data_IF_192484222786
#
_entry.id   IF_192484222786
#
_cell.length_a   1.000
_cell.length_b   1.000
_cell.length_c   1.000
_cell.angle_alpha   90.00
_cell.angle_beta   90.00
_cell.angle_gamma   90.00
#
_symmetry.space_group_name_H-M   'P 1'
#
loop_
_entity.id
_entity.type
_entity.pdbx_description
1 polymer ?
#
# COMPACT_ATOMS: atom_id res chain seq x y z
N UNK A 1 26.56 21.08 11.68
CA UNK A 1 25.15 20.59 12.33
C UNK A 1 24.94 21.40 10.92
N UNK A 2 24.74 20.20 9.98
CA UNK A 2 24.09 20.42 8.67
C UNK A 2 22.65 20.37 8.82
N UNK A 3 21.94 22.17 8.25
CA UNK A 3 20.56 21.99 8.46
C UNK A 3 20.05 20.76 7.24
N UNK A 4 18.76 20.28 7.90
CA UNK A 4 18.33 19.10 7.11
C UNK A 4 17.48 20.02 6.38
N UNK A 5 18.02 20.54 5.06
CA UNK A 5 17.27 21.15 4.14
C UNK A 5 15.99 20.19 3.69
N UNK A 6 14.76 20.69 4.25
CA UNK A 6 13.67 19.60 3.94
C UNK A 6 13.89 19.43 1.86
N UNK A 7 13.39 17.79 1.70
CA UNK A 7 13.46 17.43 0.88
C UNK A 7 12.13 18.13 -0.40
N UNK A 8 13.18 18.58 -1.31
CA UNK A 8 12.47 18.82 -2.25
C UNK A 8 10.99 17.94 -2.65
N UNK A 9 9.93 18.72 -2.45
CA UNK A 9 8.69 17.50 -2.92
C UNK A 9 7.16 18.31 -4.03
N UNK A 10 6.82 17.70 -4.76
CA UNK A 10 6.25 17.40 -5.66
C UNK A 10 4.59 16.89 -5.79
N UNK A 11 3.27 17.24 -5.29
CA UNK A 11 2.54 16.08 -4.48
C UNK A 11 1.64 16.36 -5.43
N UNK A 12 1.28 15.27 -5.93
CA UNK A 12 0.04 15.22 -7.20
C UNK A 12 -1.43 15.87 -6.17
N UNK A 13 -2.81 16.00 -7.07
CA UNK A 13 -3.85 15.96 -6.06
C UNK A 13 -4.45 14.57 -6.22
N UNK A 14 -5.35 14.71 -4.89
CA UNK A 14 -5.81 13.09 -5.09
C UNK A 14 -6.95 13.06 -5.88
N UNK A 15 -7.25 12.38 -6.35
CA UNK A 15 -8.29 11.72 -6.96
C UNK A 15 -9.44 11.15 -6.31
N UNK A 16 -10.78 10.69 -6.95
CA UNK A 16 -11.69 9.85 -6.07
C UNK A 16 -12.39 9.19 -7.39
N UNK A 17 -12.44 8.00 -7.70
CA UNK A 17 -12.97 6.96 -8.64
C UNK A 17 -13.71 6.02 -8.04
N UNK A 18 -14.97 6.05 -8.33
CA UNK A 18 -16.10 5.11 -7.64
C UNK A 18 -16.45 4.01 -9.05
N UNK A 19 -16.11 2.72 -8.29
CA UNK A 19 -16.33 1.89 -9.24
C UNK A 19 -17.86 1.02 -9.46
N UNK A 20 -18.88 0.70 -10.59
CA UNK A 20 -20.15 0.23 -10.91
C UNK A 20 -20.27 -1.06 -9.99
N UNK A 21 -21.09 -1.01 -9.66
CA UNK A 21 -21.50 -2.12 -8.87
C UNK A 21 -21.82 -3.51 -10.07
N UNK A 22 -21.73 -4.62 -10.18
CA UNK A 22 -22.65 -5.29 -11.06
C UNK A 22 -23.35 -6.25 -10.14
N UNK A 23 -23.44 -6.55 -8.87
CA UNK A 23 -24.43 -7.28 -8.14
C UNK A 23 -25.68 -6.16 -7.68
N UNK A 24 -26.29 -6.96 -7.49
CA UNK A 24 -28.08 -5.87 -6.49
C UNK A 24 -27.86 -6.57 -5.30
N UNK A 25 -28.73 -6.29 -4.38
CA UNK A 25 -29.03 -6.51 -3.55
C UNK A 25 -29.29 -7.90 -3.22
N UNK A 26 -30.27 -8.85 -4.05
CA UNK A 26 -31.16 -9.88 -4.19
C UNK A 26 -30.11 -10.73 -4.38
N UNK A 27 -29.40 -10.42 -5.24
CA UNK A 27 -27.95 -11.27 -5.81
C UNK A 27 -26.96 -11.67 -4.72
N UNK A 28 -26.44 -10.29 -3.94
CA UNK A 28 -25.82 -10.34 -2.62
C UNK A 28 -26.48 -11.18 -1.82
N UNK A 29 -27.74 -11.13 -1.42
CA UNK A 29 -28.43 -12.30 -0.42
C UNK A 29 -28.39 -13.60 -0.99
N UNK A 30 -28.55 -13.90 -2.07
CA UNK A 30 -28.62 -15.18 -2.54
C UNK A 30 -27.37 -15.68 -2.37
N UNK A 31 -26.08 -15.07 -2.54
CA UNK A 31 -24.86 -15.45 -2.13
C UNK A 31 -24.46 -16.00 -1.14
N UNK A 32 -24.77 -14.84 0.15
CA UNK A 32 -24.74 -15.34 1.57
C UNK A 32 -25.46 -16.25 2.30
N UNK A 33 -26.68 -16.08 1.86
CA UNK A 33 -27.75 -17.40 2.04
C UNK A 33 -26.82 -18.62 2.10
N UNK A 34 -26.00 -18.51 0.70
CA UNK A 34 -25.94 -20.02 0.53
C UNK A 34 -24.63 -20.76 1.60
N UNK A 35 -23.93 -19.33 2.01
CA UNK A 35 -22.68 -19.63 3.10
C UNK A 35 -22.75 -19.38 4.21
N UNK A 36 -24.49 -18.98 4.76
CA UNK A 36 -24.48 -18.01 6.05
C UNK A 36 -24.14 -19.50 7.25
N UNK A 37 -24.73 -20.60 6.76
CA UNK A 37 -24.35 -21.98 7.78
C UNK A 37 -23.10 -22.20 8.42
N UNK A 38 -22.07 -21.75 7.62
CA UNK A 38 -20.81 -21.90 7.75
C UNK A 38 -20.11 -21.03 8.69
N UNK A 39 -20.69 -19.83 9.09
CA UNK A 39 -20.28 -18.82 10.07
C UNK A 39 -20.87 -19.34 11.28
N UNK A 40 -21.50 -20.26 11.80
CA UNK A 40 -22.09 -20.44 12.87
C UNK A 40 -21.99 -22.21 13.52
N UNK A 41 -21.00 -22.68 13.08
CA UNK A 41 -20.17 -24.14 13.39
C UNK A 41 -20.01 -24.11 14.68
N UNK A 42 -20.70 -25.52 15.32
CA UNK A 42 -20.28 -25.53 16.94
C UNK A 42 -19.23 -26.70 16.55
N UNK A 43 -18.29 -26.83 17.41
CA UNK A 43 -17.24 -28.18 17.90
C UNK A 43 -17.20 -28.22 16.64
N UNK A 44 -16.15 -27.35 16.13
CA UNK A 44 -15.94 -27.91 14.64
C UNK A 44 -16.48 -28.18 13.05
N UNK A 45 -17.36 -29.24 13.41
CA UNK A 45 -18.12 -29.75 12.36
C UNK A 45 -19.67 -29.33 12.84
N UNK A 46 -20.04 -29.58 13.81
CA UNK A 46 -21.66 -29.32 13.76
C UNK A 46 -21.80 -27.94 13.26
N UNK A 47 -23.04 -27.81 11.86
CA UNK A 47 -23.81 -26.78 11.55
C UNK A 47 -24.89 -26.82 11.97
N UNK A 48 -25.76 -25.28 12.06
CA UNK A 48 -26.98 -25.48 12.58
C UNK A 48 -28.00 -25.90 11.11
N UNK A 49 -29.17 -25.56 11.81
CA UNK A 49 -30.27 -25.88 10.31
C UNK A 49 -30.27 -25.19 9.69
N UNK A 50 -30.71 -24.84 8.20
CA UNK A 50 -30.88 -23.55 7.66
C UNK A 50 -31.96 -22.28 8.35
N UNK A 51 -32.97 -22.77 8.56
CA UNK A 51 -33.85 -22.14 9.45
C UNK A 51 -33.57 -21.47 10.77
N UNK A 52 -32.51 -22.11 11.53
CA UNK A 52 -32.23 -21.75 12.61
C UNK A 52 -31.42 -20.00 12.22
N UNK A 53 -30.76 -19.96 11.03
CA UNK A 53 -30.21 -18.36 10.68
C UNK A 53 -31.11 -17.36 10.14
N UNK A 54 -31.36 -16.60 10.18
CA UNK A 54 -31.98 -15.47 9.93
C UNK A 54 -31.02 -14.50 9.06
N UNK A 55 -31.45 -13.78 7.85
CA UNK A 55 -30.86 -12.97 7.53
C UNK A 55 -31.26 -11.40 8.39
N UNK A 56 -30.56 -10.99 9.03
CA UNK A 56 -31.10 -9.55 9.57
C UNK A 56 -31.24 -8.46 8.59
N UNK A 57 -29.70 -7.81 8.04
CA UNK A 57 -30.09 -6.62 6.83
C UNK A 57 -29.03 -7.06 5.92
N UNK A 58 -29.52 -6.41 4.54
CA UNK A 58 -28.32 -6.11 3.82
C UNK A 58 -27.93 -4.90 3.40
N UNK A 59 -26.93 -4.17 4.00
CA UNK A 59 -26.61 -2.73 3.30
C UNK A 59 -25.70 -2.60 2.49
N UNK A 60 -25.45 -1.89 1.72
CA UNK A 60 -24.34 -1.43 0.60
C UNK A 60 -23.61 -0.20 1.14
N UNK A 61 -22.52 -0.45 0.90
CA UNK A 61 -21.50 0.78 1.22
C UNK A 61 -20.27 0.40 0.19
N UNK A 62 -19.40 2.10 -0.08
CA UNK A 62 -18.39 1.56 -0.83
C UNK A 62 -17.24 1.77 0.12
N UNK A 63 -16.13 0.93 0.10
CA UNK A 63 -14.84 0.74 1.10
C UNK A 63 -13.68 1.39 0.24
N UNK A 64 -13.03 2.12 0.45
CA UNK A 64 -12.32 2.65 0.27
C UNK A 64 -10.47 1.88 -0.23
N UNK A 65 -10.24 2.33 -1.30
CA UNK A 65 -8.83 2.00 -1.21
C UNK A 65 -7.98 2.99 -1.56
N UNK A 66 -6.84 2.96 -1.23
CA UNK A 66 -5.84 4.38 -1.50
C UNK A 66 -4.69 3.22 -2.70
N UNK A 67 -4.51 4.37 -3.94
CA UNK A 67 -3.36 4.17 -4.85
C UNK A 67 -2.73 5.29 -4.31
N UNK A 68 -1.41 5.27 -4.08
CA UNK A 68 -0.54 5.85 -4.13
C UNK A 68 1.11 5.54 -5.10
N UNK A 69 1.70 6.62 -5.65
CA UNK A 69 2.53 6.14 -6.55
C UNK A 69 3.73 7.50 -6.60
N UNK A 70 4.88 7.10 -7.03
CA UNK A 70 5.86 8.47 -6.63
C UNK A 70 7.24 8.08 -7.29
N UNK A 71 8.36 9.20 -7.31
CA UNK A 71 9.51 8.88 -7.71
C UNK A 71 10.66 9.57 -6.61
N UNK A 72 11.64 8.85 -6.47
CA UNK A 72 12.68 9.21 -5.59
C UNK A 72 13.65 9.34 -6.32
N UNK A 73 14.70 10.51 -6.84
CA UNK A 73 15.76 10.53 -7.15
C UNK A 73 16.61 11.26 -6.59
N UNK A 74 18.12 10.98 -6.52
CA UNK A 74 19.62 11.50 -5.47
C UNK A 74 20.34 11.32 -6.80
N UNK A 75 21.04 12.94 -6.74
CA UNK A 75 22.16 12.90 -7.34
C UNK A 75 23.80 13.21 -6.40
N UNK A 76 24.44 12.48 -6.31
CA UNK A 76 25.86 12.86 -5.21
C UNK A 76 26.89 12.28 -5.53
N UNK A 77 27.83 12.79 -4.56
CA UNK A 77 29.54 12.72 -5.28
C UNK A 77 30.08 11.59 -4.02
N UNK A 78 31.11 10.93 -5.00
CA UNK A 78 31.81 10.09 -3.28
C UNK A 78 33.09 10.42 -3.89
N UNK A 79 33.78 10.40 -2.98
CA UNK A 79 35.52 10.91 -2.85
C UNK A 79 36.18 8.86 -2.72
N UNK A 80 36.31 8.57 -3.23
CA UNK A 80 37.33 7.20 -3.95
C UNK A 80 38.41 7.50 -4.00
N UNK A 81 39.15 6.49 -3.88
CA UNK A 81 40.32 5.73 -4.33
C UNK A 81 40.08 4.68 -5.42
N UNK A 82 40.43 4.74 -6.54
CA UNK A 82 40.32 3.85 -7.60
C UNK A 82 41.89 2.81 -7.67
N UNK A 83 41.55 1.53 -7.84
CA UNK A 83 42.57 1.28 -8.30
C UNK A 83 42.62 0.50 -9.93
N UNK A 84 43.35 1.53 -10.78
CA UNK A 84 43.78 0.97 -12.14
C UNK A 84 44.95 -0.02 -12.42
N UNK A 85 44.60 -1.32 -12.99
CA UNK A 85 45.06 -2.33 -13.53
C UNK A 85 46.59 -2.15 -14.40
N UNK A 86 47.00 -1.78 -14.22
CA UNK A 86 48.34 -1.59 -15.47
C UNK A 86 49.84 -2.94 -15.44
N UNK A 87 50.00 -3.01 -16.48
CA UNK A 87 50.95 -4.12 -17.12
C UNK A 87 52.21 -4.26 -15.93
N UNK A 88 52.59 -5.47 -16.34
CA UNK A 88 53.30 -5.99 -15.16
C UNK A 88 55.12 -5.02 -15.27
N UNK A 89 54.77 -4.49 -16.14
CA UNK A 89 56.36 -4.28 -16.62
C UNK A 89 56.58 -2.62 -16.57
N UNK A 90 55.12 -2.01 -16.29
CA UNK A 90 54.80 -0.94 -16.06
C UNK A 90 56.02 -0.14 -14.39
N UNK A 91 56.22 0.91 -14.88
CA UNK A 91 57.72 1.41 -13.88
C UNK A 91 57.26 3.13 -13.23
N UNK A 92 56.45 3.19 -14.05
CA UNK A 92 55.91 4.96 -14.08
C UNK A 92 54.62 5.42 -15.26
N UNK A 93 53.46 5.90 -14.60
CA UNK A 93 52.61 6.26 -15.46
C UNK A 93 52.63 7.76 -15.40
N UNK A 94 52.07 8.87 -16.23
CA UNK A 94 52.23 10.22 -16.48
C UNK A 94 50.21 10.28 -16.71
N UNK A 95 49.56 10.65 -15.88
CA UNK A 95 48.01 11.21 -15.55
C UNK A 95 48.35 12.84 -15.62
N UNK A 96 47.46 13.33 -16.38
CA UNK A 96 47.16 14.84 -16.03
C UNK A 96 48.23 15.51 -16.03
N UNK A 97 49.50 15.38 -16.34
CA UNK A 97 50.81 15.53 -15.79
C UNK A 97 51.47 15.55 -14.41
N UNK A 98 51.07 14.25 -13.85
CA UNK A 98 51.21 13.78 -12.58
C UNK A 98 51.45 12.31 -12.94
N UNK A 99 52.83 12.22 -12.13
CA UNK A 99 53.28 11.19 -11.99
C UNK A 99 53.21 10.00 -11.40
N UNK A 100 52.80 8.70 -11.84
CA UNK A 100 52.18 7.61 -10.19
C UNK A 100 53.28 6.54 -10.70
N UNK A 101 53.21 5.74 -9.38
CA UNK A 101 54.36 4.43 -9.80
C UNK A 101 53.44 3.34 -9.37
N UNK A 102 53.39 2.16 -9.98
CA UNK A 102 52.30 0.95 -9.67
C UNK A 102 53.06 0.43 -8.56
N UNK A 103 52.16 0.15 -7.84
CA UNK A 103 51.94 -0.79 -6.51
C UNK A 103 51.25 -2.26 -6.99
N UNK A 104 51.63 -3.21 -5.58
CA UNK A 104 51.07 -4.55 -6.02
C UNK A 104 49.87 -4.23 -5.47
N UNK A 105 48.57 -4.87 -5.92
CA UNK A 105 47.44 -5.23 -5.47
C UNK A 105 47.44 -5.31 -4.30
N UNK A 106 47.63 -6.63 -3.81
CA UNK A 106 47.93 -7.45 -2.77
C UNK A 106 49.29 -8.25 -2.21
N UNK A 107 49.83 -8.36 -1.69
CA UNK A 107 51.05 -8.95 -1.27
C UNK A 107 50.86 -11.04 -2.20
N UNK A 108 49.52 -10.99 -2.01
CA UNK A 108 49.17 -12.28 -2.92
C UNK A 108 49.00 -12.44 -3.85
N UNK A 109 48.43 -11.17 -5.01
CA UNK A 109 48.57 -10.68 -6.21
C UNK A 109 49.59 -10.04 -7.10
N UNK A 110 50.33 -10.35 -7.96
CA UNK A 110 51.48 -9.75 -8.40
C UNK A 110 51.22 -9.13 -9.30
N UNK A 111 49.48 -8.73 -9.81
CA UNK A 111 48.99 -7.50 -10.53
C UNK A 111 49.46 -5.76 -10.14
N UNK A 112 49.81 -5.51 -10.42
CA UNK A 112 50.07 -4.29 -10.45
C UNK A 112 49.07 -3.12 -10.80
N UNK A 113 48.79 -2.27 -9.74
CA UNK A 113 47.59 -0.96 -10.06
C UNK A 113 48.50 0.45 -9.50
N UNK A 114 48.06 1.42 -10.04
CA UNK A 114 48.33 2.57 -9.59
C UNK A 114 47.06 3.38 -9.53
N UNK A 115 47.25 3.76 -8.06
CA UNK A 115 46.16 4.54 -6.91
C UNK A 115 45.68 6.12 -7.40
N UNK A 116 44.45 6.17 -7.90
CA UNK A 116 44.23 7.53 -8.13
C UNK A 116 43.23 8.07 -7.44
N UNK A 117 43.45 8.99 -6.44
CA UNK A 117 42.20 9.84 -5.93
C UNK A 117 41.12 10.37 -6.77
N UNK A 118 39.93 10.23 -6.99
CA UNK A 118 39.05 10.84 -7.79
C UNK A 118 37.54 10.93 -7.02
N UNK A 119 36.86 11.94 -7.36
CA UNK A 119 35.59 11.98 -7.21
C UNK A 119 33.91 11.50 -8.15
N UNK A 120 33.74 10.31 -7.34
CA UNK A 120 32.67 9.53 -8.83
C UNK A 120 31.08 10.08 -8.10
N UNK A 121 30.67 10.70 -9.73
CA UNK A 121 29.44 11.49 -9.21
C UNK A 121 28.49 10.44 -9.45
N UNK A 122 27.37 10.07 -9.29
CA UNK A 122 26.73 8.89 -9.22
C UNK A 122 24.80 9.63 -9.23
N UNK A 123 24.06 8.80 -9.95
CA UNK A 123 22.85 8.67 -9.95
C UNK A 123 21.73 7.36 -9.29
N UNK A 124 20.61 7.67 -8.29
CA UNK A 124 19.98 7.08 -8.05
C UNK A 124 18.79 7.15 -8.09
N UNK A 125 18.01 6.45 -8.47
CA UNK A 125 16.51 6.64 -9.06
C UNK A 125 15.48 5.02 -8.59
N UNK A 126 14.63 5.49 -7.68
CA UNK A 126 12.84 4.17 -7.35
C UNK A 126 12.24 5.18 -7.99
N UNK A 127 11.36 3.95 -8.15
CA UNK A 127 9.79 4.55 -8.21
C UNK A 127 9.24 2.90 -8.12
N UNK A 128 7.83 3.28 -7.24
CA UNK A 128 7.27 2.75 -7.07
C UNK A 128 5.53 2.96 -7.00
N UNK A 129 4.67 2.32 -6.59
CA UNK A 129 2.87 1.63 -6.80
C UNK A 129 2.20 1.11 -5.92
N UNK A 130 1.49 1.94 -4.54
CA UNK A 130 1.38 0.90 -3.49
C UNK A 130 -0.21 1.01 -3.70
N UNK A 131 -1.19 0.05 -2.94
CA UNK A 131 -2.01 0.00 -2.68
C UNK A 131 -2.43 -0.58 -1.38
N UNK A 132 -2.96 0.53 -0.65
CA UNK A 132 -3.32 0.89 0.59
C UNK A 132 -4.84 -0.07 0.79
N UNK A 133 -4.94 -0.63 1.77
CA UNK A 133 -6.72 -0.75 2.35
C UNK A 133 -6.59 0.18 3.21
N UNK A 134 -7.97 0.87 3.82
CA UNK A 134 -8.46 1.81 4.25
C UNK A 134 -7.86 1.71 6.21
N UNK A 135 -7.12 0.45 6.43
CA UNK A 135 -6.17 0.84 7.71
C UNK A 135 -4.88 0.95 7.09
N UNK A 136 -4.69 1.34 6.26
CA UNK A 136 -3.19 1.66 5.73
C UNK A 136 -2.17 -0.02 5.47
N UNK A 137 -2.68 -1.03 5.33
CA UNK A 137 -1.80 -2.20 4.54
C UNK A 137 -1.99 -2.00 3.55
N UNK A 138 -0.53 -2.72 3.02
CA UNK A 138 -0.71 -2.88 1.84
C UNK A 138 -1.05 -4.36 1.07
N UNK A 139 -2.47 -3.84 0.11
CA UNK A 139 -2.96 -4.79 -0.73
C UNK A 139 -2.03 -5.10 -2.06
N UNK A 140 -2.67 -6.47 -2.30
CA UNK A 140 -1.73 -7.06 -3.65
C UNK A 140 -2.96 -6.16 -5.12
N UNK A 141 -2.60 -5.86 -5.98
CA UNK A 141 -3.62 -5.22 -7.45
C UNK A 141 -4.19 -6.96 -7.40
N UNK A 142 -4.04 -8.33 -7.34
CA UNK A 142 -4.71 -9.03 -7.56
C UNK A 142 -6.20 -9.06 -6.98
N UNK A 143 -5.89 -8.59 -5.42
CA UNK A 143 -7.07 -8.52 -4.68
C UNK A 143 -8.12 -7.65 -5.06
N UNK A 144 -7.49 -6.43 -5.69
CA UNK A 144 -8.98 -5.53 -6.16
C UNK A 144 -9.61 -5.98 -7.18
N UNK A 145 -11.11 -5.52 -6.86
CA UNK A 145 -11.85 -5.71 -8.44
C UNK A 145 -12.05 -4.75 -9.23
N UNK A 146 -12.37 -5.25 -10.44
CA UNK A 146 -12.15 -4.27 -11.66
C UNK A 146 -13.08 -3.96 -12.11
N UNK A 147 -14.12 -3.07 -12.45
CA UNK A 147 -15.54 -2.89 -12.87
C UNK A 147 -14.97 -1.00 -13.61
N UNK A 148 -16.19 -0.69 -14.58
CA UNK A 148 -16.00 0.46 -15.19
C UNK A 148 -16.23 1.41 -13.99
N UNK A 149 -16.32 2.70 -13.93
CA UNK A 149 -15.99 3.91 -13.32
C UNK A 149 -17.69 3.80 -13.42
N UNK A 150 -18.31 4.49 -12.40
CA UNK A 150 -20.03 5.50 -12.19
C UNK A 150 -19.39 7.16 -12.69
N UNK A 151 -20.04 7.21 -13.90
CA UNK A 151 -19.92 8.54 -14.31
C UNK A 151 -21.42 9.20 -14.43
N UNK A 152 -22.31 9.06 -13.89
CA UNK A 152 -23.33 9.28 -14.07
C UNK A 152 -24.06 10.06 -12.34
N UNK A 153 -23.51 11.64 -12.51
CA UNK A 153 -23.89 12.59 -11.55
C UNK A 153 -24.66 12.24 -10.08
N UNK A 154 -26.36 12.05 -11.06
CA UNK A 154 -27.67 11.24 -10.09
C UNK A 154 -26.94 10.16 -8.88
N UNK A 155 -26.18 9.10 -9.63
CA UNK A 155 -25.95 7.99 -8.64
C UNK A 155 -24.62 8.61 -7.93
N UNK A 156 -23.68 9.18 -8.63
CA UNK A 156 -22.83 9.67 -7.33
C UNK A 156 -22.61 10.84 -6.23
N UNK A 157 -23.95 11.21 -6.72
CA UNK A 157 -25.10 12.04 -5.30
C UNK A 157 -25.32 10.93 -4.49
N UNK A 158 -26.36 10.12 -4.67
CA UNK A 158 -26.69 8.56 -4.14
C UNK A 158 -25.59 7.89 -3.37
N UNK A 159 -24.43 7.59 -4.12
CA UNK A 159 -23.38 6.65 -3.34
C UNK A 159 -23.00 7.93 -2.20
N UNK A 160 -22.00 8.85 -2.13
CA UNK A 160 -21.79 9.97 -1.80
C UNK A 160 -22.20 9.56 0.05
N UNK A 161 -23.63 9.33 0.01
CA UNK A 161 -24.07 9.16 1.54
C UNK A 161 -23.48 7.61 2.23
N UNK A 162 -23.15 7.01 1.18
CA UNK A 162 -22.67 5.34 1.31
C UNK A 162 -21.20 5.36 1.03
N UNK A 163 -20.22 6.10 0.72
CA UNK A 163 -18.84 5.80 1.19
C UNK A 163 -18.49 5.59 2.34
N UNK A 164 -17.67 4.94 2.97
CA UNK A 164 -16.83 4.85 3.99
C UNK A 164 -16.13 6.10 4.26
N UNK A 165 -15.50 6.52 5.44
CA UNK A 165 -14.67 7.31 5.66
C UNK A 165 -13.12 6.78 5.43
N UNK A 166 -12.65 7.57 4.61
CA UNK A 166 -10.77 6.96 4.54
C UNK A 166 -10.22 7.43 5.54
N UNK A 167 -9.87 6.29 6.41
CA UNK A 167 -9.09 6.35 7.99
C UNK A 167 -7.22 6.70 7.75
N UNK A 168 -7.37 6.64 6.62
CA UNK A 168 -6.01 7.61 6.45
C UNK A 168 -5.47 8.63 6.05
N UNK A 169 -4.85 9.21 6.76
CA UNK A 169 -4.50 10.99 6.79
C UNK A 169 -3.83 11.16 5.31
N UNK A 170 -4.08 11.68 4.81
CA UNK A 170 -3.01 12.53 3.07
C UNK A 170 -1.41 12.31 3.79
N UNK A 171 -0.99 12.85 4.81
CA UNK A 171 0.61 12.66 5.08
C UNK A 171 0.63 11.18 5.29
N UNK A 172 -0.17 10.29 6.30
CA UNK A 172 0.37 8.77 5.79
C UNK A 172 0.40 8.44 4.74
N UNK A 173 -0.54 8.31 3.90
CA UNK A 173 -0.25 8.23 2.18
C UNK A 173 1.19 8.38 1.98
N UNK A 174 1.87 9.23 1.85
CA UNK A 174 2.91 10.58 1.63
C UNK A 174 4.39 9.52 2.06
N UNK A 175 4.05 9.32 3.55
CA UNK A 175 5.05 8.97 4.59
C UNK A 175 5.04 7.45 4.39
N UNK A 176 4.13 6.90 4.24
CA UNK A 176 4.18 5.37 3.58
C UNK A 176 5.41 5.31 2.09
N UNK A 177 4.62 6.19 1.27
CA UNK A 177 5.46 5.90 0.04
C UNK A 177 6.90 6.57 0.55
N UNK A 178 7.03 7.14 0.73
CA UNK A 178 8.51 7.80 1.75
C UNK A 178 9.38 7.00 2.05
N UNK A 179 8.79 5.89 2.87
CA UNK A 179 9.91 4.95 3.80
C UNK A 179 9.58 3.59 2.87
N UNK A 180 8.97 4.12 1.69
CA UNK A 180 9.65 2.50 0.65
C UNK A 180 10.55 2.64 -0.17
N UNK A 181 10.28 4.35 -0.64
CA UNK A 181 11.45 4.69 -1.98
C UNK A 181 12.53 5.17 -1.70
N UNK A 182 12.28 6.12 -0.50
CA UNK A 182 13.61 6.87 -0.15
C UNK A 182 14.73 6.08 0.40
N UNK A 183 15.59 6.11 -0.61
CA UNK A 183 17.01 5.36 0.26
C UNK A 183 18.14 6.30 -0.43
N UNK A 184 18.65 7.04 0.66
CA UNK A 184 19.95 7.56 0.88
C UNK A 184 21.13 6.99 1.28
N UNK A 185 22.04 6.35 0.35
CA UNK A 185 22.91 6.06 0.58
C UNK A 185 23.78 6.93 2.09
N UNK A 186 24.39 5.86 2.11
CA UNK A 186 24.91 6.82 3.74
C UNK A 186 26.28 7.04 3.80
N UNK A 187 27.18 6.44 2.61
CA UNK A 187 28.62 6.85 2.56
C UNK A 187 28.80 7.91 1.32
N UNK A 188 28.34 9.25 1.78
CA UNK A 188 27.99 10.43 0.61
C UNK A 188 28.78 11.33 1.33
N UNK A 189 29.87 11.73 0.16
CA UNK A 189 30.25 12.87 0.60
C UNK A 189 29.69 14.27 0.43
N UNK A 190 28.90 14.31 -0.64
CA UNK A 190 28.13 15.73 -1.46
C UNK A 190 26.76 15.04 -1.91
N UNK A 191 25.56 15.91 -1.52
CA UNK A 191 24.16 15.45 -2.55
C UNK A 191 24.50 16.98 -3.29
N UNK A 192 24.20 16.55 -4.72
CA UNK A 192 24.00 17.90 -5.30
C UNK A 192 22.45 17.55 -5.80
N UNK A 193 21.82 16.99 -5.90
CA UNK A 193 20.42 16.87 -6.13
C UNK A 193 19.91 16.03 -5.46
N UNK A 194 18.34 16.24 -5.15
CA UNK A 194 17.71 15.17 -4.07
C UNK A 194 16.39 15.47 -4.16
N UNK A 195 15.63 14.67 -4.59
CA UNK A 195 13.88 15.45 -4.83
C UNK A 195 12.98 14.42 -4.65
N UNK A 196 11.55 14.04 -4.59
CA UNK A 196 10.74 13.73 -3.76
C UNK A 196 9.43 13.75 -4.94
N UNK A 197 8.66 12.87 -5.35
CA UNK A 197 7.37 13.14 -6.36
C UNK A 197 6.23 12.09 -5.99
N UNK A 198 5.33 12.79 -5.42
CA UNK A 198 4.39 11.59 -5.51
C UNK A 198 3.15 11.70 -6.99
N UNK A 199 3.17 11.35 -7.61
CA UNK A 199 2.62 11.36 -8.99
C UNK A 199 1.33 10.88 -8.74
N UNK A 200 1.08 9.40 -8.22
CA UNK A 200 -0.13 8.84 -8.15
C UNK A 200 -0.97 9.06 -6.21
N UNK A 201 -2.32 9.82 -6.66
CA UNK A 201 -3.08 9.50 -5.31
C UNK A 201 -4.39 9.49 -5.80
N UNK A 202 -5.37 8.41 -5.86
CA UNK A 202 -6.38 8.14 -6.01
C UNK A 202 -6.97 7.46 -4.59
N UNK A 203 -8.04 7.69 -4.18
CA UNK A 203 -9.13 6.62 -3.76
C UNK A 203 -10.04 5.95 -4.53
N UNK A 204 -9.75 4.47 -4.71
CA UNK A 204 -10.68 4.02 -5.37
C UNK A 204 -11.80 3.32 -4.46
N UNK A 205 -13.27 3.54 -4.74
CA UNK A 205 -14.31 3.53 -3.94
C UNK A 205 -14.99 1.88 -4.56
N UNK A 206 -14.77 0.72 -3.83
CA UNK A 206 -15.41 -0.52 -4.08
C UNK A 206 -16.41 -1.04 -3.75
N UNK A 207 -17.88 -1.12 -4.50
CA UNK A 207 -19.02 -1.42 -3.71
C UNK A 207 -18.81 -2.76 -3.01
N UNK A 208 -19.70 -2.65 -1.74
CA UNK A 208 -19.52 -4.12 -1.45
C UNK A 208 -20.94 -4.15 -0.51
N UNK A 209 -21.11 -5.37 -0.25
CA UNK A 209 -22.10 -5.47 0.58
C UNK A 209 -22.02 -6.51 2.05
N UNK A 210 -22.79 -5.76 3.17
CA UNK A 210 -22.60 -6.72 4.35
C UNK A 210 -23.91 -6.87 4.75
N UNK A 211 -23.62 -8.20 4.99
CA UNK A 211 -25.00 -8.85 5.23
C UNK A 211 -24.92 -9.44 6.78
N UNK A 212 -25.61 -8.82 7.32
CA UNK A 212 -26.00 -9.47 9.19
C UNK A 212 -26.93 -10.68 9.08
N UNK A 213 -26.15 -11.68 9.67
CA UNK A 213 -26.86 -13.28 9.93
C UNK A 213 -26.62 -12.92 11.51
N UNK A 214 -28.50 -14.15 11.99
CA UNK A 214 -28.46 -13.90 13.36
C UNK A 214 -28.57 -15.40 13.68
N UNK A 215 -28.28 -16.11 14.51
CA UNK A 215 -28.77 -17.45 15.16
C UNK A 215 -29.83 -17.19 16.24
N UNK A 216 -30.90 -17.85 15.34
CA UNK A 216 -32.44 -17.21 15.99
C UNK A 216 -32.23 -18.00 17.74
N UNK A 217 -31.41 -18.75 18.13
CA UNK A 217 -31.59 -20.21 19.31
C UNK A 217 -30.59 -19.44 20.17
N UNK A 218 -29.22 -18.84 19.46
CA UNK A 218 -28.26 -18.49 20.27
C UNK A 218 -28.35 -17.05 20.40
N UNK A 219 -28.79 -16.41 19.62
CA UNK A 219 -28.90 -14.68 19.55
C UNK A 219 -27.17 -14.17 18.75
N UNK A 220 -26.63 -15.31 18.28
CA UNK A 220 -25.05 -14.89 17.83
C UNK A 220 -25.15 -14.21 16.36
N UNK A 221 -24.43 -13.27 16.16
CA UNK A 221 -24.61 -12.94 14.60
C UNK A 221 -23.44 -13.06 13.87
N UNK A 222 -22.77 -13.29 12.65
CA UNK A 222 -22.51 -13.27 12.19
C UNK A 222 -22.47 -12.47 10.95
N UNK A 223 -21.25 -11.35 10.39
CA UNK A 223 -21.50 -10.33 9.57
C UNK A 223 -20.27 -10.79 8.95
N UNK A 224 -21.04 -10.78 7.29
CA UNK A 224 -20.62 -11.07 6.37
C UNK A 224 -20.19 -9.77 5.23
N UNK A 225 -18.84 -9.62 4.12
CA UNK A 225 -18.88 -8.39 3.40
C UNK A 225 -18.66 -9.02 1.98
N UNK A 226 -19.31 -8.91 1.12
CA UNK A 226 -19.25 -9.67 -0.35
C UNK A 226 -19.13 -8.38 -1.21
N UNK A 227 -17.77 -8.61 -1.83
CA UNK A 227 -17.82 -7.86 -2.94
C UNK A 227 -18.54 -7.38 -4.03
N UNK A 228 -19.50 -6.82 -4.13
CA UNK A 228 -19.90 -5.44 -5.22
C UNK A 228 -19.93 -6.38 -6.60
N UNK A 229 -19.02 -6.43 -6.95
CA UNK A 229 -18.37 -6.66 -8.42
C UNK A 229 -18.25 -8.18 -8.58
N UNK A 230 -17.23 -8.72 -8.05
CA UNK A 230 -17.29 -10.12 -7.95
C UNK A 230 -18.20 -11.19 -7.53
N UNK A 231 -18.86 -10.49 -6.37
CA UNK A 231 -19.49 -11.80 -5.66
C UNK A 231 -18.82 -12.60 -4.68
N UNK A 232 -17.69 -12.13 -4.66
CA UNK A 232 -16.54 -13.16 -3.55
C UNK A 232 -16.77 -12.18 -1.99
N UNK A 233 -16.67 -13.34 -1.45
CA UNK A 233 -16.61 -12.97 0.37
C UNK A 233 -15.49 -12.27 0.50
N UNK A 234 -15.62 -10.80 1.09
CA UNK A 234 -14.06 -10.47 0.98
C UNK A 234 -13.92 -10.61 2.66
N UNK A 235 -14.74 -10.27 3.63
CA UNK A 235 -14.33 -10.38 5.04
C UNK A 235 -15.55 -11.63 5.64
N UNK A 236 -15.51 -11.64 7.22
CA UNK A 236 -15.93 -12.38 7.77
C UNK A 236 -16.13 -11.94 8.99
N UNK A 237 -16.87 -11.39 10.12
CA UNK A 237 -16.76 -11.11 11.66
C UNK A 237 -17.69 -11.80 12.20
N UNK A 238 -17.42 -12.38 13.57
CA UNK A 238 -18.46 -12.49 14.48
C UNK A 238 -19.11 -11.22 15.41
N UNK A 239 -19.88 -10.90 15.15
CA UNK A 239 -21.02 -10.07 15.63
C UNK A 239 -21.28 -10.55 17.22
N UNK A 240 -20.74 -9.71 18.20
CA UNK A 240 -21.11 -9.89 19.63
C UNK A 240 -23.15 -9.04 19.67
N UNK A 241 -23.56 -9.55 20.28
CA UNK A 241 -24.76 -8.60 20.97
C UNK A 241 -24.01 -8.27 21.84
N UNK A 242 -23.90 -6.70 21.72
CA UNK A 242 -24.04 -5.93 22.79
C UNK A 242 -25.13 -5.47 23.14
N UNK A 243 -25.97 -6.52 24.09
CA UNK A 243 -26.40 -6.52 24.63
C UNK A 243 -27.40 -5.28 24.83
N UNK A 244 -28.77 -4.42 24.32
CA UNK A 244 -29.71 -3.92 25.17
C UNK A 244 -29.65 -3.71 26.25
N UNK A 245 -28.78 -3.92 27.45
CA UNK A 245 -29.05 -3.56 28.94
C UNK A 245 -28.67 -2.60 29.04
N UNK A 246 -28.39 -1.70 28.21
CA UNK A 246 -28.16 -0.41 29.22
C UNK A 246 -28.48 1.03 28.63
N UNK A 247 -29.80 0.62 27.99
CA UNK A 247 -30.55 1.70 27.63
C UNK A 247 -32.12 1.95 28.29
N UNK A 248 -32.02 1.17 29.36
CA UNK A 248 -33.24 1.55 30.69
C UNK A 248 -32.74 2.28 32.01
N UNK A 249 -31.13 2.68 31.88
CA UNK A 249 -30.91 3.20 33.08
C UNK A 249 -30.83 4.90 32.95
N UNK A 250 -31.74 5.73 32.64
CA UNK A 250 -32.07 7.03 33.21
C UNK A 250 -34.03 7.62 32.71
N UNK A 251 -34.37 6.96 33.51
CA UNK A 251 -35.51 8.07 34.18
C UNK A 251 -35.55 9.66 33.47
N UNK A 252 -36.45 10.07 33.50
CA UNK A 252 -36.60 12.09 33.20
C UNK A 252 -36.37 12.12 34.41
#
# INVERSE_FOLDING_TARGET
>A
MTEITALPQKIANRKIIVLKSRLDPTMARLLGEKVKRKFFVRLGFLKPAPKEIRLISVDKYYEPYIVVGGKYAIDYCKRRVYAIKVDEEMREIVIAGKKFKPEPLSPERPSKVIKLEGEGHFHYEDEAYFILDNMGHEVAPEQLSYAPFEEQQEKLEEISMKLREVKISPEQEIDFLRSRIVNRPSDVDEVTKEWFEVNERTIIYIPTYELTFQNVKTGKEAIVEIDGITGKMIRYRKGYLLTLKYLNAYPL
#
